data_IF_415278874112
#
_entry.id   IF_415278874112
#
_cell.length_a   1.000
_cell.length_b   1.000
_cell.length_c   1.000
_cell.angle_alpha   90.00
_cell.angle_beta   90.00
_cell.angle_gamma   90.00
#
_symmetry.space_group_name_H-M   'P 1'
#
loop_
_entity.id
_entity.type
_entity.pdbx_description
1 polymer ?
#
# COMPACT_ATOMS: atom_id res chain seq x y z
N UNK A 1 64.97 0.84 0.49
CA UNK A 1 63.86 -0.26 0.85
C UNK A 1 63.87 -0.73 2.31
N UNK A 2 62.68 -0.97 3.40
CA UNK A 2 61.51 -0.02 3.03
C UNK A 2 61.02 -0.17 4.64
N UNK A 3 60.17 0.92 4.67
CA UNK A 3 59.75 1.11 5.86
C UNK A 3 58.52 0.42 6.76
N UNK A 4 57.86 -0.05 7.98
CA UNK A 4 57.79 -1.00 8.80
C UNK A 4 55.85 -0.60 8.49
N UNK A 5 55.07 -1.14 7.96
CA UNK A 5 53.81 -1.45 7.72
C UNK A 5 53.22 -1.62 9.13
N UNK A 6 53.11 -0.71 10.01
CA UNK A 6 52.05 -0.73 11.55
C UNK A 6 50.54 -0.98 10.95
N UNK A 7 49.97 -2.19 10.89
CA UNK A 7 48.74 -2.13 10.88
C UNK A 7 47.62 -1.44 11.85
N UNK A 8 47.01 -0.63 10.98
CA UNK A 8 46.31 0.13 11.52
C UNK A 8 44.97 -0.83 12.15
N UNK A 9 44.69 -0.97 13.57
CA UNK A 9 43.49 -1.56 14.38
C UNK A 9 42.14 -0.72 14.04
N UNK A 10 41.75 -0.78 12.92
CA UNK A 10 40.49 -0.27 12.70
C UNK A 10 39.62 -0.41 14.38
N UNK A 11 39.26 0.73 14.88
CA UNK A 11 38.28 0.73 15.71
C UNK A 11 37.02 0.58 15.23
N UNK A 12 36.23 -1.05 16.28
CA UNK A 12 34.92 -1.32 15.89
C UNK A 12 34.31 0.00 16.48
N UNK A 13 33.19 0.80 15.73
CA UNK A 13 32.59 1.74 16.17
C UNK A 13 31.50 0.78 16.70
N UNK A 14 31.46 0.54 18.69
CA UNK A 14 30.51 0.33 18.91
C UNK A 14 29.45 1.21 18.86
N UNK A 15 28.71 0.40 18.61
CA UNK A 15 26.77 0.75 18.43
C UNK A 15 26.44 0.67 20.16
N UNK A 16 26.73 2.07 20.51
CA UNK A 16 26.13 2.58 21.69
C UNK A 16 24.38 2.13 21.60
N UNK A 17 23.75 0.78 22.58
CA UNK A 17 22.55 0.59 22.65
C UNK A 17 21.76 2.07 22.91
N UNK A 18 21.06 3.12 22.23
CA UNK A 18 20.30 4.09 23.26
C UNK A 18 18.84 3.81 23.33
N UNK A 19 18.62 2.56 23.77
CA UNK A 19 17.51 2.09 24.04
C UNK A 19 16.74 2.64 24.97
N UNK A 20 17.58 3.72 26.01
CA UNK A 20 17.29 4.55 26.97
C UNK A 20 16.95 5.95 26.47
N UNK A 21 17.74 6.39 25.42
CA UNK A 21 17.16 7.95 24.89
C UNK A 21 15.99 8.08 24.02
N UNK A 22 15.53 9.38 24.04
CA UNK A 22 14.03 9.36 23.31
C UNK A 22 14.61 9.91 22.25
N UNK A 23 13.53 8.83 20.86
CA UNK A 23 14.11 8.80 19.17
C UNK A 23 13.67 10.71 19.42
N UNK A 24 14.51 11.41 18.15
CA UNK A 24 14.51 12.38 17.65
C UNK A 24 13.24 12.49 16.91
N UNK A 25 12.88 13.71 17.18
CA UNK A 25 11.26 14.30 16.70
C UNK A 25 11.43 13.84 15.08
N UNK A 26 10.63 13.58 14.12
CA UNK A 26 9.25 13.51 14.36
C UNK A 26 8.43 12.30 15.35
N UNK A 27 10.07 10.88 15.61
CA UNK A 27 9.26 9.87 16.14
C UNK A 27 9.62 10.00 17.68
N UNK A 28 8.49 8.76 18.11
CA UNK A 28 8.28 8.62 19.37
C UNK A 28 8.26 7.42 19.59
N UNK A 29 8.53 7.01 21.10
CA UNK A 29 8.30 4.94 21.13
C UNK A 29 6.85 4.81 20.96
N UNK A 30 6.71 3.70 20.53
CA UNK A 30 5.06 3.28 20.51
C UNK A 30 4.96 2.62 22.12
N UNK A 31 3.29 2.91 21.92
CA UNK A 31 2.62 2.66 23.37
C UNK A 31 2.70 1.68 23.82
N UNK A 32 2.92 1.00 25.15
CA UNK A 32 3.15 -0.25 25.34
C UNK A 32 2.46 -0.81 25.53
N UNK A 33 1.00 -0.49 25.41
CA UNK A 33 -0.20 -1.25 25.01
C UNK A 33 -0.09 -2.19 23.55
N UNK A 34 0.57 -1.50 22.43
CA UNK A 34 1.00 -2.04 21.11
C UNK A 34 1.93 -3.14 21.40
N UNK A 35 2.76 -3.52 22.02
CA UNK A 35 3.71 -4.43 22.68
C UNK A 35 3.23 -5.95 22.30
N UNK A 36 2.47 -6.21 22.54
CA UNK A 36 1.99 -7.66 21.82
C UNK A 36 1.96 -7.83 20.48
N UNK A 37 1.54 -6.72 19.66
CA UNK A 37 1.42 -6.90 18.70
C UNK A 37 2.34 -6.38 17.75
N UNK A 38 3.58 -5.65 18.04
CA UNK A 38 4.72 -5.22 18.03
C UNK A 38 5.66 -6.55 17.83
N UNK A 39 5.46 -7.40 18.71
CA UNK A 39 6.57 -8.44 19.09
C UNK A 39 6.78 -9.65 18.04
N UNK A 40 5.21 -9.38 17.28
CA UNK A 40 5.35 -10.83 15.86
C UNK A 40 6.05 -10.13 14.51
N UNK A 41 6.41 -8.78 14.82
CA UNK A 41 6.36 -7.76 13.11
C UNK A 41 7.94 -8.21 12.96
N UNK A 42 7.68 -8.22 11.70
CA UNK A 42 8.94 -8.28 11.14
C UNK A 42 9.72 -7.03 11.21
N UNK A 43 11.11 -7.18 11.62
CA UNK A 43 11.74 -5.84 11.89
C UNK A 43 12.32 -5.51 10.46
N UNK A 44 12.16 -6.22 9.39
CA UNK A 44 12.66 -5.37 8.29
C UNK A 44 11.66 -4.59 7.21
N UNK A 45 10.45 -4.21 8.05
CA UNK A 45 9.27 -3.59 7.25
C UNK A 45 8.88 -2.42 8.20
N UNK A 46 8.47 -1.26 7.12
CA UNK A 46 7.55 -0.70 7.93
C UNK A 46 6.40 -1.07 7.69
N UNK A 47 5.53 -0.77 9.06
CA UNK A 47 4.19 -0.87 9.08
C UNK A 47 3.07 0.28 9.50
N UNK A 48 1.83 0.51 8.61
CA UNK A 48 1.22 1.37 9.18
C UNK A 48 -0.41 0.53 9.44
N UNK A 49 -0.91 1.25 10.44
CA UNK A 49 -2.59 0.68 10.75
C UNK A 49 -3.12 1.80 10.56
N UNK A 50 -4.31 1.09 10.46
CA UNK A 50 -5.77 2.23 10.48
C UNK A 50 -7.07 1.45 10.66
N UNK A 51 -7.83 2.04 10.86
CA UNK A 51 -9.51 1.37 11.02
C UNK A 51 -10.07 1.95 9.95
N UNK A 52 -10.63 1.15 8.94
CA UNK A 52 -11.33 1.43 7.80
C UNK A 52 -12.89 1.24 8.84
N UNK A 53 -13.74 2.47 7.96
CA UNK A 53 -14.90 2.51 9.00
C UNK A 53 -15.98 2.49 7.57
N UNK A 54 -15.58 1.68 6.40
CA UNK A 54 -16.62 1.33 5.37
C UNK A 54 -17.44 0.11 5.88
N UNK A 55 -18.86 0.50 5.38
CA UNK A 55 -19.85 -0.87 5.45
C UNK A 55 -19.27 -1.87 4.87
N UNK A 56 -19.73 -3.01 5.84
CA UNK A 56 -19.51 -4.14 5.60
C UNK A 56 -20.05 -5.05 4.29
N UNK A 57 -21.05 -4.50 3.87
CA UNK A 57 -21.41 -4.79 2.32
C UNK A 57 -20.59 -4.64 1.20
N UNK A 58 -20.10 -3.03 1.28
CA UNK A 58 -19.15 -2.53 0.42
C UNK A 58 -17.74 -3.41 0.28
N UNK A 59 -17.31 -3.54 1.64
CA UNK A 59 -16.11 -4.18 1.71
C UNK A 59 -16.74 -6.08 0.94
N UNK A 60 -17.38 -6.49 1.40
CA UNK A 60 -17.72 -8.10 0.66
C UNK A 60 -18.10 -7.75 -0.92
N UNK A 61 -18.46 -6.83 -1.65
CA UNK A 61 -18.55 -6.47 -2.89
C UNK A 61 -16.89 -6.23 -3.67
N UNK A 62 -15.75 -5.35 -2.70
CA UNK A 62 -14.61 -5.13 -3.75
C UNK A 62 -13.79 -6.96 -3.41
N UNK A 63 -14.30 -7.51 -2.11
CA UNK A 63 -13.61 -8.74 -1.99
C UNK A 63 -14.35 -9.69 -3.03
N UNK A 64 -15.55 -9.97 -3.90
CA UNK A 64 -15.69 -10.91 -4.69
C UNK A 64 -15.03 -10.51 -6.16
N UNK A 65 -14.63 -9.34 -6.33
CA UNK A 65 -13.88 -9.07 -7.40
C UNK A 65 -12.88 -10.22 -7.60
N UNK A 66 -11.66 -9.78 -6.77
CA UNK A 66 -10.45 -11.09 -6.77
C UNK A 66 -10.92 -12.74 -6.36
N UNK A 67 -12.12 -12.80 -6.05
CA UNK A 67 -12.28 -14.00 -5.66
C UNK A 67 -13.05 -14.73 -6.99
N UNK A 68 -13.54 -14.18 -7.77
CA UNK A 68 -14.13 -14.43 -9.36
C UNK A 68 -13.43 -14.28 -9.75
N UNK A 69 -12.38 -13.31 -10.16
CA UNK A 69 -10.76 -13.32 -10.68
C UNK A 69 -10.22 -14.69 -10.79
N UNK A 70 -9.95 -14.92 -9.27
CA UNK A 70 -9.13 -16.44 -9.17
C UNK A 70 -10.03 -17.79 -9.56
N UNK A 71 -11.39 -17.39 -9.43
CA UNK A 71 -12.36 -19.21 -9.55
C UNK A 71 -11.89 -18.63 -11.04
N UNK A 72 -12.36 -17.80 -12.03
CA UNK A 72 -12.23 -17.85 -13.47
C UNK A 72 -10.70 -18.36 -14.32
N UNK A 73 -9.63 -17.66 -13.34
CA UNK A 73 -7.79 -18.32 -13.17
C UNK A 73 -7.95 -19.62 -13.28
N UNK A 74 -8.47 -20.69 -12.40
CA UNK A 74 -8.88 -21.66 -12.20
C UNK A 74 -9.33 -22.50 -12.80
N UNK A 75 -10.83 -22.15 -12.95
CA UNK A 75 -11.46 -22.42 -14.40
C UNK A 75 -11.19 -23.63 -15.08
N UNK A 76 -10.45 -22.28 -15.93
CA UNK A 76 -9.58 -22.03 -17.18
C UNK A 76 -8.29 -22.97 -17.41
N UNK A 77 -7.46 -22.91 -16.26
CA UNK A 77 -6.29 -23.64 -15.95
C UNK A 77 -6.72 -25.13 -15.65
N UNK A 78 -7.52 -25.70 -14.68
CA UNK A 78 -8.16 -26.96 -14.93
C UNK A 78 -8.44 -27.44 -16.29
N UNK A 79 -9.27 -26.50 -16.94
CA UNK A 79 -9.17 -26.77 -18.53
C UNK A 79 -9.03 -26.98 -19.16
N UNK A 80 -7.84 -25.83 -19.17
CA UNK A 80 -6.19 -26.23 -20.41
C UNK A 80 -5.50 -27.57 -19.85
N UNK A 81 -5.17 -27.89 -18.42
CA UNK A 81 -4.59 -28.94 -18.15
C UNK A 81 -5.37 -30.30 -18.13
N UNK A 82 -6.87 -30.34 -18.23
CA UNK A 82 -7.43 -31.24 -19.09
C UNK A 82 -7.50 -31.62 -20.36
N UNK A 83 -7.15 -30.72 -21.11
CA UNK A 83 -7.01 -31.00 -22.43
C UNK A 83 -5.74 -31.08 -23.18
N UNK A 84 -4.67 -30.72 -22.51
CA UNK A 84 -3.30 -30.65 -22.58
C UNK A 84 -2.37 -31.60 -21.88
N UNK A 85 -2.59 -32.01 -21.07
CA UNK A 85 -2.15 -33.56 -20.30
C UNK A 85 -2.17 -34.44 -21.16
N UNK A 86 -3.08 -35.19 -21.70
CA UNK A 86 -3.29 -36.53 -22.67
C UNK A 86 -2.29 -36.17 -24.18
N UNK A 87 -2.01 -34.93 -24.35
CA UNK A 87 -1.16 -34.50 -25.49
C UNK A 87 0.49 -34.58 -24.97
N UNK A 88 0.79 -34.14 -23.57
CA UNK A 88 2.11 -34.12 -22.93
C UNK A 88 2.26 -36.07 -22.29
N UNK A 89 1.22 -36.60 -22.15
CA UNK A 89 1.66 -37.74 -21.98
C UNK A 89 1.92 -38.59 -23.18
N UNK A 90 1.58 -38.75 -24.43
CA UNK A 90 1.06 -39.13 -25.43
C UNK A 90 2.63 -38.53 -26.00
N UNK A 91 3.38 -37.62 -25.74
CA UNK A 91 4.76 -37.05 -25.97
C UNK A 91 5.77 -37.91 -25.23
N UNK A 92 5.66 -38.02 -24.14
CA UNK A 92 6.55 -38.96 -23.53
C UNK A 92 6.41 -40.33 -23.40
N UNK A 93 4.76 -41.06 -24.04
CA UNK A 93 4.96 -42.10 -24.83
C UNK A 93 5.72 -42.03 -26.33
N UNK A 94 6.15 -41.25 -27.04
CA UNK A 94 6.33 -41.24 -28.40
C UNK A 94 8.03 -41.54 -27.71
N UNK A 95 8.41 -40.38 -27.24
CA UNK A 95 10.11 -40.79 -26.44
C UNK A 95 10.27 -41.93 -26.28
N UNK A 96 9.26 -42.82 -25.59
CA UNK A 96 9.41 -43.96 -25.02
C UNK A 96 9.61 -45.24 -26.04
N UNK A 97 9.21 -44.80 -27.80
CA UNK A 97 9.12 -45.17 -28.61
C UNK A 97 8.17 -45.96 -28.88
N UNK A 98 7.22 -45.74 -28.39
CA UNK A 98 5.58 -46.18 -28.30
C UNK A 98 4.88 -45.35 -29.88
N UNK A 99 4.48 -45.80 -30.72
CA UNK A 99 4.00 -45.26 -31.69
C UNK A 99 2.63 -44.49 -31.25
N UNK A 100 2.32 -42.95 -32.01
CA UNK A 100 0.75 -42.57 -31.53
C UNK A 100 1.36 -41.16 -32.39
N UNK A 101 -0.05 -40.44 -32.02
CA UNK A 101 0.13 -39.12 -32.97
C UNK A 101 0.86 -37.97 -32.93
N UNK A 102 1.85 -37.93 -31.75
CA UNK A 102 2.86 -37.33 -31.84
C UNK A 102 3.97 -37.62 -32.19
N UNK A 103 4.14 -38.84 -32.69
CA UNK A 103 5.59 -39.55 -33.72
C UNK A 103 5.49 -38.89 -34.84
N UNK A 104 6.51 -38.85 -35.06
CA UNK A 104 6.91 -38.02 -36.42
C UNK A 104 8.04 -38.53 -36.99
N UNK A 105 7.69 -39.13 -38.79
CA UNK A 105 8.44 -39.61 -39.45
C UNK A 105 9.60 -38.52 -39.73
N UNK A 106 10.69 -38.29 -39.11
CA UNK A 106 11.93 -37.62 -39.37
C UNK A 106 12.15 -37.78 -40.68
N UNK A 107 12.29 -39.07 -41.31
CA UNK A 107 13.48 -39.58 -42.32
C UNK A 107 12.98 -38.60 -43.92
N UNK A 108 11.26 -38.65 -43.99
CA UNK A 108 10.57 -38.01 -45.37
C UNK A 108 10.55 -36.82 -45.11
N UNK A 109 10.28 -36.12 -44.24
CA UNK A 109 10.10 -34.53 -43.84
C UNK A 109 11.28 -33.66 -44.48
N UNK A 110 11.11 -32.62 -44.74
CA UNK A 110 11.92 -31.28 -44.91
C UNK A 110 12.20 -30.39 -43.95
N UNK A 111 13.94 -30.07 -43.38
CA UNK A 111 13.97 -29.17 -42.42
C UNK A 111 13.07 -28.49 -41.91
N UNK A 112 12.31 -27.77 -43.28
CA UNK A 112 11.05 -26.48 -42.79
C UNK A 112 10.23 -27.24 -41.81
N UNK A 113 9.46 -28.30 -42.24
CA UNK A 113 8.71 -29.22 -41.42
C UNK A 113 9.02 -29.68 -39.74
N UNK A 114 10.22 -30.27 -40.04
CA UNK A 114 10.83 -30.64 -38.33
C UNK A 114 10.94 -29.11 -37.92
N UNK A 115 11.28 -27.99 -38.43
CA UNK A 115 11.83 -26.57 -37.84
C UNK A 115 10.32 -26.53 -37.06
N UNK A 116 8.92 -26.51 -38.07
CA UNK A 116 7.66 -25.60 -37.57
C UNK A 116 7.09 -26.99 -36.11
N UNK A 117 7.30 -28.21 -36.65
CA UNK A 117 6.76 -28.84 -35.24
C UNK A 117 7.23 -28.86 -34.00
N UNK A 118 8.86 -28.88 -34.53
CA UNK A 118 9.81 -28.04 -32.94
C UNK A 118 8.91 -26.65 -32.81
N UNK A 119 9.08 -25.72 -33.03
CA UNK A 119 8.43 -24.65 -33.08
C UNK A 119 7.19 -24.73 -32.43
N UNK A 120 5.87 -25.32 -33.29
CA UNK A 120 4.61 -25.54 -32.35
C UNK A 120 4.93 -26.53 -31.32
N UNK A 121 5.38 -27.30 -30.93
CA UNK A 121 5.43 -28.05 -29.43
C UNK A 121 6.41 -26.84 -28.38
N UNK A 122 7.55 -26.68 -28.87
CA UNK A 122 8.01 -25.44 -27.94
C UNK A 122 7.23 -24.61 -27.83
N UNK A 123 6.25 -23.71 -28.86
CA UNK A 123 5.84 -22.59 -28.23
C UNK A 123 4.26 -23.18 -27.44
N UNK A 124 3.56 -24.16 -27.66
CA UNK A 124 2.85 -24.51 -26.53
C UNK A 124 3.12 -24.66 -24.86
N UNK A 125 4.57 -25.39 -24.98
CA UNK A 125 5.34 -25.34 -23.39
C UNK A 125 5.31 -24.50 -22.99
N UNK A 126 6.27 -23.59 -24.25
CA UNK A 126 6.20 -22.38 -23.38
C UNK A 126 5.12 -21.37 -22.81
N UNK A 127 3.84 -21.27 -23.02
CA UNK A 127 3.11 -21.09 -22.84
C UNK A 127 2.28 -21.54 -21.36
N UNK A 128 2.99 -23.28 -21.81
CA UNK A 128 1.79 -24.13 -20.53
C UNK A 128 2.91 -23.27 -19.21
N UNK A 129 4.01 -23.47 -19.53
CA UNK A 129 5.47 -22.99 -18.16
C UNK A 129 4.75 -21.37 -17.76
N UNK A 130 4.64 -20.26 -19.08
CA UNK A 130 4.29 -19.31 -18.14
C UNK A 130 3.20 -19.16 -17.68
N UNK A 131 1.92 -20.19 -17.91
CA UNK A 131 0.98 -20.24 -17.04
C UNK A 131 1.07 -20.83 -15.49
N UNK A 132 2.08 -21.92 -15.91
CA UNK A 132 2.11 -22.66 -13.99
C UNK A 132 3.42 -21.70 -13.68
N UNK A 133 4.35 -21.19 -14.02
CA UNK A 133 4.93 -20.32 -13.44
C UNK A 133 4.62 -18.99 -12.90
N UNK A 134 3.63 -18.05 -13.50
CA UNK A 134 3.09 -16.94 -13.55
C UNK A 134 1.58 -16.75 -13.14
N UNK A 135 1.22 -17.17 -13.34
CA UNK A 135 -0.42 -17.56 -13.52
C UNK A 135 -1.31 -18.04 -12.56
N UNK A 136 -0.94 -19.30 -11.78
CA UNK A 136 -1.08 -20.33 -11.26
C UNK A 136 -1.00 -19.81 -9.90
N UNK A 137 0.03 -19.32 -9.48
CA UNK A 137 0.77 -19.02 -8.27
C UNK A 137 -0.39 -17.57 -7.59
N UNK A 138 -1.04 -17.50 -8.57
CA UNK A 138 -2.09 -16.08 -7.77
C UNK A 138 -3.18 -16.45 -7.15
N UNK A 139 -3.61 -17.69 -7.83
CA UNK A 139 -4.73 -18.58 -6.80
C UNK A 139 -4.12 -19.38 -5.40
N UNK A 140 -3.36 -20.05 -5.69
CA UNK A 140 -2.67 -20.78 -4.36
C UNK A 140 -2.00 -19.48 -3.56
N UNK A 141 -1.70 -18.52 -3.70
CA UNK A 141 -1.32 -17.31 -2.78
C UNK A 141 -2.39 -16.96 -1.99
N UNK A 142 -3.88 -16.63 -2.79
CA UNK A 142 -4.79 -16.40 -2.72
C UNK A 142 -5.76 -17.28 -1.33
N UNK A 143 -5.41 -18.60 -1.53
CA UNK A 143 -5.84 -19.24 -0.66
C UNK A 143 -5.34 -19.71 0.24
N UNK A 144 -4.04 -20.49 0.08
CA UNK A 144 -2.92 -21.03 0.66
C UNK A 144 -1.36 -19.77 1.10
N UNK A 145 -1.48 -18.98 0.54
CA UNK A 145 -0.27 -17.75 1.00
C UNK A 145 -0.43 -18.09 2.51
N UNK A 146 1.57 -18.04 2.49
CA UNK A 146 1.72 -18.38 4.13
C UNK A 146 2.95 -17.34 4.27
N UNK A 147 3.09 -16.14 3.63
CA UNK A 147 4.55 -15.72 3.62
C UNK A 147 3.84 -14.13 4.88
N UNK A 148 2.51 -13.85 4.56
CA UNK A 148 1.84 -12.71 4.64
C UNK A 148 0.47 -13.07 5.03
N UNK A 149 0.13 -14.28 5.12
CA UNK A 149 -0.89 -14.88 5.46
C UNK A 149 -1.94 -15.15 3.96
N UNK A 150 -2.98 -15.14 4.38
CA UNK A 150 -3.95 -15.16 2.69
C UNK A 150 -5.32 -14.61 3.01
N UNK A 151 -5.84 -13.76 2.14
CA UNK A 151 -7.20 -13.07 2.12
C UNK A 151 -8.09 -13.98 2.45
N UNK A 152 -8.13 -15.19 2.33
CA UNK A 152 -8.80 -16.21 2.33
C UNK A 152 -9.19 -16.70 3.79
N UNK A 153 -8.12 -16.85 4.55
CA UNK A 153 -7.87 -17.13 5.51
C UNK A 153 -8.36 -15.89 6.64
N UNK A 154 -7.98 -14.52 6.11
CA UNK A 154 -8.09 -13.38 6.53
C UNK A 154 -10.13 -13.56 6.91
N UNK A 155 -10.72 -13.41 5.72
CA UNK A 155 -12.02 -13.59 6.06
C UNK A 155 -12.73 -14.70 6.31
N UNK A 156 -12.23 -16.06 6.45
CA UNK A 156 -12.34 -16.73 7.48
C UNK A 156 -12.38 -16.64 9.45
N UNK A 157 -11.65 -15.56 9.43
CA UNK A 157 -11.33 -15.86 10.91
C UNK A 157 -11.99 -14.10 11.36
N UNK A 158 -11.79 -13.49 10.63
CA UNK A 158 -12.05 -11.83 10.99
C UNK A 158 -13.41 -11.59 10.43
N UNK A 159 -14.12 -12.16 9.32
CA UNK A 159 -15.12 -11.57 8.34
C UNK A 159 -15.47 -10.37 7.53
N UNK A 160 -16.61 -9.43 8.02
CA UNK A 160 -16.95 -8.52 6.77
C UNK A 160 -16.92 -7.91 8.48
N UNK A 161 -16.74 -6.76 8.73
CA UNK A 161 -16.99 -6.01 10.25
C UNK A 161 -17.10 -3.98 9.92
N UNK A 162 -17.75 -3.72 10.50
CA UNK A 162 -17.94 -2.18 9.97
C UNK A 162 -16.78 -1.55 10.64
N UNK A 163 -16.23 -1.69 11.53
CA UNK A 163 -14.44 -1.55 11.82
C UNK A 163 -13.77 -2.48 11.71
N UNK A 164 -12.79 -2.10 10.95
CA UNK A 164 -12.14 -3.05 10.57
C UNK A 164 -10.57 -2.56 10.32
N UNK A 165 -9.65 -3.28 11.13
CA UNK A 165 -8.34 -2.70 11.50
C UNK A 165 -7.07 -3.37 9.96
N UNK A 166 -6.63 -2.31 9.43
CA UNK A 166 -6.11 -2.46 8.22
C UNK A 166 -4.44 -2.54 8.79
N UNK A 167 -3.61 -3.64 8.59
CA UNK A 167 -2.20 -3.95 8.88
C UNK A 167 -1.77 -3.64 7.24
N UNK A 168 -0.88 -2.44 6.87
CA UNK A 168 -0.26 -2.04 5.86
C UNK A 168 1.00 -2.19 5.93
N UNK A 169 2.42 -2.92 5.19
CA UNK A 169 3.51 -3.31 5.39
C UNK A 169 4.51 -3.32 3.96
N UNK A 170 5.32 -2.50 3.90
CA UNK A 170 6.51 -1.74 3.17
C UNK A 170 6.44 -3.11 2.36
N UNK A 171 7.05 -2.95 0.97
CA UNK A 171 6.86 -3.84 0.05
C UNK A 171 8.68 -3.88 -0.20
N UNK A 172 9.70 -3.28 -1.42
CA UNK A 172 10.85 -3.28 -1.35
C UNK A 172 11.42 -2.21 -1.07
N UNK A 173 10.82 -1.23 -1.39
CA UNK A 173 11.38 0.04 -1.29
C UNK A 173 12.56 0.68 0.32
N UNK A 174 12.14 -0.54 1.41
CA UNK A 174 12.10 -0.18 2.86
C UNK A 174 14.04 -0.61 2.86
N UNK A 175 13.63 -1.70 1.73
CA UNK A 175 15.43 -2.24 1.21
C UNK A 175 16.53 -1.26 1.17
N UNK A 176 16.15 -0.12 0.73
CA UNK A 176 17.32 0.96 -0.02
C UNK A 176 17.13 1.90 1.59
N UNK A 177 15.91 1.76 2.13
CA UNK A 177 16.53 3.01 3.65
C UNK A 177 17.68 2.29 4.30
N UNK A 178 18.72 2.75 4.59
CA UNK A 178 19.78 3.30 5.37
C UNK A 178 19.28 3.75 6.70
N UNK A 179 19.93 4.49 7.52
CA UNK A 179 19.53 5.08 8.54
C UNK A 179 18.99 6.59 8.22
N UNK A 180 18.34 6.56 8.85
CA UNK A 180 16.90 7.60 8.95
C UNK A 180 17.07 8.97 9.68
N UNK A 181 17.88 8.39 10.49
CA UNK A 181 18.58 10.00 11.15
C UNK A 181 19.58 10.76 10.95
N UNK A 182 20.75 9.63 10.26
CA UNK A 182 21.77 10.55 9.62
C UNK A 182 21.55 10.33 8.19
N UNK A 183 21.04 9.74 7.16
CA UNK A 183 20.35 10.13 5.85
C UNK A 183 19.58 10.69 5.49
N UNK A 184 19.82 12.16 5.16
CA UNK A 184 17.87 12.82 4.94
C UNK A 184 17.49 12.13 3.40
N UNK A 185 18.15 11.65 3.09
CA UNK A 185 17.33 11.01 1.61
C UNK A 185 16.61 9.54 2.14
N UNK A 186 17.16 8.81 2.66
CA UNK A 186 16.27 7.45 3.55
C UNK A 186 15.10 8.24 4.48
N UNK A 187 15.23 9.40 4.98
CA UNK A 187 13.99 10.04 5.88
C UNK A 187 13.23 10.50 4.76
N UNK A 188 13.68 11.35 3.58
CA UNK A 188 12.71 11.90 2.65
C UNK A 188 11.44 10.79 2.14
N UNK A 189 12.25 9.55 1.81
CA UNK A 189 11.58 8.74 1.28
C UNK A 189 10.57 8.18 2.32
N UNK A 190 10.94 7.41 2.98
CA UNK A 190 10.53 7.12 4.15
C UNK A 190 8.98 8.06 4.64
N UNK A 191 9.40 9.39 4.59
CA UNK A 191 7.87 10.50 5.07
C UNK A 191 7.12 10.72 4.12
N UNK A 192 7.87 10.59 2.89
CA UNK A 192 6.88 10.72 1.58
C UNK A 192 6.14 9.50 1.53
N UNK A 193 6.55 8.47 1.74
CA UNK A 193 5.45 7.36 1.19
C UNK A 193 4.46 6.81 2.43
N UNK A 194 5.10 7.48 4.01
CA UNK A 194 4.46 7.41 5.31
C UNK A 194 2.80 8.52 5.25
N UNK A 195 3.71 9.60 4.45
CA UNK A 195 2.55 10.56 4.27
C UNK A 195 1.28 10.42 3.47
N UNK A 196 1.67 9.63 2.53
CA UNK A 196 0.82 8.92 0.96
C UNK A 196 -0.10 7.88 1.82
N UNK A 197 0.59 7.22 2.48
CA UNK A 197 -0.35 6.25 2.85
C UNK A 197 -1.05 6.53 4.21
N UNK A 198 -0.60 7.38 4.77
CA UNK A 198 -1.47 7.99 6.31
C UNK A 198 -2.54 8.97 5.51
N UNK A 199 -2.86 9.36 4.34
CA UNK A 199 -3.25 10.43 3.76
C UNK A 199 -4.97 10.16 3.95
N UNK A 200 -5.46 11.18 4.25
CA UNK A 200 -7.14 10.68 4.81
C UNK A 200 -7.87 10.53 3.82
N UNK A 201 -7.26 11.56 2.57
CA UNK A 201 -8.54 11.10 1.10
C UNK A 201 -7.91 9.63 1.00
N UNK A 202 -7.23 9.54 1.32
CA UNK A 202 -6.59 7.49 0.76
C UNK A 202 -7.27 6.90 1.30
N UNK A 203 -7.51 7.01 2.76
CA UNK A 203 -8.28 6.41 3.74
C UNK A 203 -9.85 6.45 4.01
N UNK A 204 -10.18 7.26 3.46
CA UNK A 204 -11.38 7.59 2.87
C UNK A 204 -12.10 7.14 1.65
N UNK A 205 -11.46 6.93 0.69
CA UNK A 205 -12.06 6.79 -1.15
C UNK A 205 -11.10 5.23 -0.90
N UNK A 206 -10.41 4.77 -0.43
CA UNK A 206 -9.91 3.46 -0.82
C UNK A 206 -10.26 2.09 0.44
N UNK A 207 -10.24 1.14 -0.01
CA UNK A 207 -10.60 -0.07 1.71
C UNK A 207 -10.10 -1.20 0.65
N UNK A 208 -9.61 -2.35 1.94
CA UNK A 208 -9.25 -3.03 1.27
C UNK A 208 -7.86 -3.93 0.81
N UNK A 209 -8.26 -4.25 -0.58
CA UNK A 209 -7.02 -4.11 -1.84
C UNK A 209 -6.95 -3.13 -2.51
N UNK A 210 -7.61 -2.30 -2.77
CA UNK A 210 -7.68 -0.86 -3.22
C UNK A 210 -6.29 0.10 -2.53
N UNK A 211 -6.16 -0.56 -1.19
CA UNK A 211 -5.08 0.08 -0.67
C UNK A 211 -3.43 -0.47 -0.64
N UNK A 212 -3.65 -1.66 -1.86
CA UNK A 212 -2.11 -2.04 -2.10
C UNK A 212 -2.08 -1.32 -3.55
N UNK A 213 -0.64 -0.98 -3.49
CA UNK A 213 0.14 -0.54 -4.74
C UNK A 213 1.79 -0.96 -4.71
N UNK A 214 2.38 -0.09 -5.63
CA UNK A 214 4.20 -1.05 -5.86
C UNK A 214 4.59 -0.43 -4.46
N UNK A 215 4.32 0.64 -3.49
CA UNK A 215 4.96 1.00 -2.33
C UNK A 215 4.37 -0.19 -0.93
N UNK A 216 3.33 -0.17 -1.04
CA UNK A 216 1.94 -1.08 0.29
C UNK A 216 1.05 -2.25 -0.05
N UNK A 217 1.72 -2.64 0.79
CA UNK A 217 1.12 -4.50 0.33
C UNK A 217 0.05 -4.41 1.58
N UNK A 218 -0.75 -5.67 1.38
CA UNK A 218 -1.55 -6.21 3.00
C UNK A 218 -0.82 -6.77 3.57
N UNK A 219 -0.47 -7.32 4.77
CA UNK A 219 -0.48 -8.23 5.93
C UNK A 219 -1.78 -8.63 7.04
N UNK A 220 -2.08 -9.64 5.58
CA UNK A 220 -3.06 -10.60 6.03
C UNK A 220 -2.83 -11.18 7.60
N UNK A 221 -2.21 -11.93 7.48
CA UNK A 221 -1.68 -12.67 9.18
C UNK A 221 -1.34 -11.35 9.94
N UNK A 222 -0.58 -10.19 9.64
CA UNK A 222 -1.07 -8.97 10.98
C UNK A 222 -2.69 -8.46 11.21
N UNK A 223 -3.12 -8.07 10.14
CA UNK A 223 -4.39 -8.06 10.11
C UNK A 223 -5.41 -8.73 11.41
N UNK A 224 -5.41 -10.11 10.76
CA UNK A 224 -5.42 -11.23 11.70
C UNK A 224 -5.31 -11.13 13.06
N UNK A 225 -4.19 -11.53 13.23
CA UNK A 225 -3.54 -11.27 14.85
C UNK A 225 -3.85 -9.11 15.29
N UNK A 226 -3.73 -8.57 15.01
CA UNK A 226 -4.55 -7.12 15.77
C UNK A 226 -5.93 -7.18 15.78
N UNK A 227 -7.14 -8.44 14.82
CA UNK A 227 -8.34 -8.20 15.00
C UNK A 227 -8.59 -9.21 16.68
N UNK A 228 -7.45 -10.21 16.48
CA UNK A 228 -7.27 -11.17 17.84
C UNK A 228 -7.18 -10.15 19.30
N UNK A 229 -6.23 -9.50 18.95
CA UNK A 229 -5.69 -8.74 19.94
C UNK A 229 -6.87 -7.88 20.56
N UNK A 230 -7.49 -7.16 19.56
CA UNK A 230 -8.98 -6.45 20.03
C UNK A 230 -10.11 -7.78 20.69
N UNK A 231 -10.34 -8.69 20.21
CA UNK A 231 -11.41 -9.29 19.86
C UNK A 231 -11.23 -10.09 21.77
N UNK A 232 -9.87 -10.16 21.95
CA UNK A 232 -9.41 -10.71 23.37
C UNK A 232 -9.12 -9.39 24.63
N UNK A 233 -9.56 -8.22 23.93
CA UNK A 233 -9.74 -7.35 25.10
C UNK A 233 -7.95 -6.76 25.53
N UNK A 234 -7.00 -7.50 24.72
CA UNK A 234 -5.79 -7.07 24.82
C UNK A 234 -5.46 -5.28 25.21
N UNK A 235 -5.72 -4.88 24.02
CA UNK A 235 -5.64 -3.85 23.04
C UNK A 235 -7.03 -3.18 22.88
N UNK A 236 -6.97 -2.11 22.79
CA UNK A 236 -8.23 -1.00 22.76
C UNK A 236 -7.93 -0.92 21.04
N UNK A 237 -9.22 -0.91 20.22
CA UNK A 237 -9.49 -0.77 18.35
C UNK A 237 -8.88 0.49 17.69
N UNK A 238 -9.20 1.62 19.24
CA UNK A 238 -8.46 2.56 19.07
C UNK A 238 -7.10 2.95 19.19
N UNK A 239 -6.47 2.00 19.62
CA UNK A 239 -4.89 1.71 19.36
C UNK A 239 -4.31 1.42 18.39
N UNK A 240 -5.23 1.40 17.06
CA UNK A 240 -4.74 0.79 16.21
C UNK A 240 -5.58 1.99 14.69
N UNK A 241 -5.87 3.41 15.37
CA UNK A 241 -6.23 4.41 14.48
C UNK A 241 -5.66 4.32 13.21
N UNK A 242 -4.18 5.10 13.65
CA UNK A 242 -3.14 5.67 12.65
C UNK A 242 -1.65 6.04 13.41
N UNK A 243 -1.18 4.35 13.26
CA UNK A 243 0.39 3.83 14.28
C UNK A 243 0.76 3.72 12.60
N UNK A 244 1.77 4.17 12.69
CA UNK A 244 3.30 4.57 11.76
C UNK A 244 4.17 3.57 12.73
N UNK A 245 4.77 1.88 12.45
CA UNK A 245 5.88 1.55 13.17
C UNK A 245 7.01 1.09 12.39
N UNK A 246 8.43 1.77 12.52
CA UNK A 246 9.43 1.60 11.94
C UNK A 246 10.53 0.66 13.24
N UNK A 247 10.96 -0.12 12.64
CA UNK A 247 12.07 -0.38 13.14
C UNK A 247 13.80 -0.04 13.15
N UNK A 248 14.31 0.68 14.30
CA UNK A 248 15.37 1.50 13.84
C UNK A 248 16.61 0.15 14.66
N UNK A 249 17.81 0.19 14.27
CA UNK A 249 19.17 -0.75 15.39
C UNK A 249 19.17 0.11 16.73
N UNK A 250 19.72 1.22 16.54
CA UNK A 250 19.88 1.72 17.86
C UNK A 250 18.41 2.20 18.88
N UNK A 251 17.17 2.61 17.95
CA UNK A 251 16.23 3.35 19.51
C UNK A 251 14.76 1.40 19.27
N UNK A 252 15.24 1.08 18.57
CA UNK A 252 14.02 -0.60 18.82
C UNK A 252 12.69 -0.27 17.81
N UNK A 253 11.79 -0.57 18.50
CA UNK A 253 10.71 0.13 17.32
C UNK A 253 10.60 1.98 17.87
N UNK A 254 10.03 2.56 16.83
CA UNK A 254 9.59 3.45 16.62
C UNK A 254 8.42 4.03 16.16
N UNK A 255 7.16 5.21 16.67
CA UNK A 255 6.09 5.35 16.02
C UNK A 255 6.72 6.68 15.55
N UNK A 256 5.97 7.16 14.29
CA UNK A 256 5.80 8.09 13.29
C UNK A 256 4.86 8.32 13.63
N UNK A 257 5.07 9.89 14.61
CA UNK A 257 3.61 10.51 14.89
C UNK A 257 2.81 11.50 13.68
N UNK A 258 1.99 11.00 13.07
CA UNK A 258 1.19 11.01 11.56
C UNK A 258 0.72 12.87 12.37
N UNK A 259 0.66 12.78 13.70
CA UNK A 259 -0.76 14.11 14.18
C UNK A 259 0.30 15.35 14.33
N UNK A 260 1.50 14.63 15.45
CA UNK A 260 2.39 15.46 16.22
C UNK A 260 3.31 16.22 14.74
N UNK A 261 4.00 15.73 13.76
CA UNK A 261 4.30 16.08 12.50
C UNK A 261 3.75 16.95 11.88
N UNK A 262 4.18 18.62 11.60
CA UNK A 262 3.27 19.28 11.29
C UNK A 262 2.18 19.33 9.87
N UNK A 263 2.62 17.61 9.08
CA UNK A 263 1.51 17.30 8.16
C UNK A 263 0.29 17.46 8.14
N UNK A 264 -0.37 17.29 9.78
CA UNK A 264 -1.62 17.32 10.45
C UNK A 264 -2.17 18.90 9.44
N UNK A 265 -1.47 19.83 10.19
CA UNK A 265 -2.13 21.38 9.47
C UNK A 265 -2.38 21.43 8.21
N UNK A 266 -1.21 20.98 7.26
CA UNK A 266 -1.65 20.73 5.78
C UNK A 266 -2.69 19.80 5.44
N UNK A 267 -2.89 18.57 5.59
CA UNK A 267 -3.47 17.60 5.30
C UNK A 267 -5.36 17.90 6.24
N UNK A 268 -5.18 18.50 7.24
CA UNK A 268 -6.56 19.16 8.01
C UNK A 268 -6.62 20.44 7.06
N UNK A 269 -5.81 20.97 6.78
CA UNK A 269 -6.09 22.36 5.83
C UNK A 269 -7.15 21.86 4.31
N UNK A 270 -6.47 20.94 3.68
CA UNK A 270 -6.44 20.46 2.80
C UNK A 270 -7.88 19.15 2.50
N UNK A 271 -8.29 18.91 3.81
CA UNK A 271 -9.41 17.91 4.08
C UNK A 271 -10.91 19.09 4.65
N UNK A 272 -10.38 20.00 4.97
CA UNK A 272 -10.95 21.16 4.96
C UNK A 272 -11.75 21.89 3.93
N UNK A 273 -10.64 21.91 2.93
CA UNK A 273 -11.00 22.75 1.60
C UNK A 273 -11.71 21.65 0.61
N UNK A 274 -11.67 20.27 0.85
CA UNK A 274 -12.38 19.45 0.10
C UNK A 274 -14.10 19.19 0.93
N UNK A 275 -14.27 19.51 1.93
CA UNK A 275 -15.08 19.45 2.54
C UNK A 275 -15.96 20.58 2.31
N UNK A 276 -15.30 21.92 2.21
CA UNK A 276 -15.76 22.84 1.63
C UNK A 276 -16.90 22.68 0.32
N UNK A 277 -15.62 22.16 -0.93
CA UNK A 277 -16.06 21.88 -1.94
C UNK A 277 -17.40 21.32 -2.70
N UNK A 278 -17.35 19.79 -1.31
CA UNK A 278 -18.47 18.90 -1.45
C UNK A 278 -19.71 19.61 -1.27
N UNK A 279 -19.42 20.26 0.14
CA UNK A 279 -21.13 21.02 0.48
C UNK A 279 -21.11 22.28 -0.82
N UNK A 280 -20.78 23.06 -1.03
CA UNK A 280 -20.57 23.94 -2.28
C UNK A 280 -21.52 22.76 -3.86
N UNK A 281 -20.66 21.49 -3.85
CA UNK A 281 -21.41 21.20 -4.80
C UNK A 281 -22.86 20.66 -4.53
N UNK A 282 -23.32 20.08 -3.39
CA UNK A 282 -24.55 19.76 -2.79
C UNK A 282 -25.57 20.94 -3.14
N UNK A 283 -25.02 22.15 -2.92
CA UNK A 283 -25.74 23.22 -3.18
C UNK A 283 -25.68 24.00 -4.59
N UNK A 284 -25.38 23.16 -5.62
CA UNK A 284 -25.56 23.35 -6.94
C UNK A 284 -24.41 24.40 -7.26
N UNK A 285 -23.30 24.88 -6.58
CA UNK A 285 -23.02 26.19 -7.06
C UNK A 285 -21.01 26.09 -6.55
N UNK A 286 -20.92 24.58 -7.86
CA UNK A 286 -19.44 24.62 -7.80
C UNK A 286 -18.87 25.59 -8.64
N UNK A 287 -19.39 26.22 -9.16
CA UNK A 287 -18.80 27.63 -10.27
C UNK A 287 -17.68 28.54 -8.94
N UNK A 288 -18.49 28.99 -7.78
CA UNK A 288 -17.89 29.63 -6.72
C UNK A 288 -16.54 28.89 -6.00
N UNK A 289 -16.48 27.82 -5.94
CA UNK A 289 -15.41 26.69 -5.57
C UNK A 289 -14.37 27.37 -6.84
N UNK A 290 -14.65 26.97 -7.77
CA UNK A 290 -13.39 27.47 -8.88
C UNK A 290 -12.47 28.65 -8.23
N UNK A 291 -13.22 29.64 -8.70
CA UNK A 291 -13.72 30.91 -8.47
C UNK A 291 -12.82 31.63 -7.39
N UNK A 292 -13.37 31.02 -6.31
CA UNK A 292 -12.22 31.05 -4.91
C UNK A 292 -11.36 30.67 -5.01
N UNK A 293 -10.83 29.22 -5.52
CA UNK A 293 -9.26 28.46 -5.64
C UNK A 293 -8.44 29.57 -7.01
N UNK A 294 -9.04 29.82 -7.91
CA UNK A 294 -8.32 31.26 -8.66
C UNK A 294 -8.39 31.88 -8.04
N UNK A 295 -8.81 32.90 -7.14
CA UNK A 295 -8.40 34.12 -6.55
C UNK A 295 -7.45 33.54 -5.82
N UNK A 296 -7.10 32.84 -5.00
CA UNK A 296 -6.30 32.36 -3.69
C UNK A 296 -5.44 32.11 -4.74
N UNK A 297 -4.87 30.90 -5.60
CA UNK A 297 -3.86 30.50 -6.76
C UNK A 297 -3.26 32.08 -7.28
N UNK A 298 -3.78 33.20 -7.86
CA UNK A 298 -3.26 34.19 -8.56
C UNK A 298 -2.74 34.91 -7.52
N UNK A 299 -3.41 35.04 -6.18
CA UNK A 299 -2.90 36.09 -4.89
C UNK A 299 -1.59 35.24 -4.49
N UNK A 300 -1.62 34.16 -4.33
CA UNK A 300 -0.27 33.43 -4.31
C UNK A 300 0.78 33.01 -4.64
N UNK A 301 0.66 33.51 -6.52
CA UNK A 301 1.31 33.50 -7.88
C UNK A 301 2.43 35.22 -8.02
N UNK A 302 1.48 36.07 -7.15
CA UNK A 302 1.90 36.92 -7.49
C UNK A 302 4.01 37.84 -6.65
N UNK A 303 4.57 38.12 -7.43
CA UNK A 303 5.74 38.86 -7.14
C UNK A 303 5.63 39.59 -5.55
N UNK A 304 6.08 38.90 -4.74
CA UNK A 304 5.97 39.56 -3.33
C UNK A 304 5.42 38.69 -2.23
N UNK A 305 4.58 37.27 -2.71
CA UNK A 305 4.14 36.08 -1.73
C UNK A 305 2.91 36.40 -0.92
N UNK A 306 2.55 35.31 0.09
CA UNK A 306 1.72 35.48 0.40
C UNK A 306 1.35 36.28 1.55
N UNK A 307 1.40 37.33 1.89
CA UNK A 307 1.73 38.56 2.79
C UNK A 307 0.40 38.75 3.81
N UNK A 308 0.68 39.09 4.70
CA UNK A 308 -0.52 39.35 5.48
C UNK A 308 -1.78 40.61 5.08
N UNK A 309 -1.25 41.26 4.06
CA UNK A 309 -2.25 42.50 3.44
C UNK A 309 -2.51 41.80 2.49
N UNK A 310 -2.06 40.94 1.28
CA UNK A 310 -2.78 39.99 0.23
C UNK A 310 -3.90 38.95 0.92
N UNK A 311 -3.66 38.62 2.05
CA UNK A 311 -4.49 37.91 2.67
C UNK A 311 -5.97 39.00 2.97
N UNK A 312 -5.25 39.97 3.26
CA UNK A 312 -6.61 40.67 4.09
C UNK A 312 -7.57 40.77 2.42
N UNK A 313 -6.40 41.25 1.50
CA UNK A 313 -7.38 41.69 0.15
C UNK A 313 -7.93 40.60 -0.23
N UNK A 314 -7.55 39.46 -0.41
CA UNK A 314 -8.62 38.25 -1.12
C UNK A 314 -9.53 37.67 -0.27
N UNK A 315 -9.69 37.99 1.39
CA UNK A 315 -10.32 37.82 2.10
C UNK A 315 -11.22 38.84 2.03
N UNK A 316 -11.62 39.66 1.39
CA UNK A 316 -12.26 40.52 0.81
C UNK A 316 -12.76 40.25 -0.07
N UNK A 317 -12.69 39.99 -1.48
CA UNK A 317 -12.83 39.55 -2.56
C UNK A 317 -13.57 38.68 -2.42
N UNK A 318 -13.06 37.35 -1.82
CA UNK A 318 -13.67 36.50 -1.46
C UNK A 318 -15.03 36.43 -1.06
N UNK A 319 -15.35 36.87 -0.12
CA UNK A 319 -16.72 37.18 0.65
C UNK A 319 -17.50 38.22 0.16
N UNK A 320 -17.00 39.08 -1.30
CA UNK A 320 -17.94 39.30 -2.00
C UNK A 320 -18.53 38.59 -3.25
N UNK A 321 -17.58 37.96 -3.34
CA UNK A 321 -17.99 36.92 -4.22
C UNK A 321 -18.89 35.81 -3.55
N UNK A 322 -19.10 35.70 -2.84
CA UNK A 322 -20.39 34.98 -2.15
C UNK A 322 -21.36 35.36 -1.56
N UNK A 323 -21.10 36.53 -1.44
CA UNK A 323 -22.21 37.59 -0.93
C UNK A 323 -23.42 37.98 -2.44
N UNK A 324 -22.38 38.14 -3.73
CA UNK A 324 -23.08 38.05 -4.50
C UNK A 324 -23.93 36.70 -4.95
N UNK A 325 -23.65 35.61 -4.58
CA UNK A 325 -24.61 34.28 -4.81
C UNK A 325 -25.61 33.71 -3.54
N UNK A 326 -25.86 35.07 -2.53
CA UNK A 326 -26.66 35.13 -1.29
C UNK A 326 -25.69 33.89 -0.58
N UNK A 327 -24.62 34.00 -0.23
CA UNK A 327 -23.75 32.98 0.84
C UNK A 327 -22.98 33.52 1.02
N UNK A 328 -23.31 33.32 2.64
CA UNK A 328 -22.43 33.89 3.84
C UNK A 328 -20.83 32.68 3.82
N UNK A 329 -19.68 33.43 3.22
CA UNK A 329 -18.43 32.47 3.18
C UNK A 329 -17.90 32.34 4.84
N UNK A 330 -18.25 32.74 5.74
CA UNK A 330 -17.70 32.46 7.27
C UNK A 330 -18.45 31.80 7.63
N UNK A 331 -19.51 31.82 7.60
CA UNK A 331 -20.86 30.91 8.20
C UNK A 331 -20.90 29.64 7.55
N UNK A 332 -20.83 29.56 6.28
CA UNK A 332 -20.34 28.24 5.76
C UNK A 332 -19.12 27.40 6.06
N UNK A 333 -17.99 28.06 5.93
CA UNK A 333 -16.71 27.57 6.42
C UNK A 333 -17.01 27.24 7.78
N UNK A 334 -17.55 27.85 8.63
CA UNK A 334 -17.59 27.96 10.06
C UNK A 334 -18.73 26.44 10.34
N UNK A 335 -19.79 25.95 9.50
CA UNK A 335 -20.45 25.10 9.39
C UNK A 335 -19.86 23.81 9.09
N UNK A 336 -19.18 23.87 7.94
CA UNK A 336 -18.22 22.67 7.38
C UNK A 336 -17.39 22.82 7.90
N UNK A 337 -16.22 23.30 8.46
CA UNK A 337 -14.99 23.01 9.02
C UNK A 337 -15.33 22.78 11.03
N UNK A 338 -16.32 23.28 11.51
CA UNK A 338 -16.90 23.16 12.58
C UNK A 338 -15.79 24.01 13.82
N UNK A 339 -15.59 25.14 13.26
CA UNK A 339 -14.84 26.14 14.70
C UNK A 339 -15.56 27.04 15.09
#
# INVERSE_FOLDING_TARGET
MAPNKRGGKQKSTQFVDKKNEAPPSPFKRPPEVLEPFINALDKKHVYVTHIDNKPAEFKRKIFLVPVGMNIVVVLLFVLRMWWILPWYWSLIMTGLGHDNETTWNTADSTWSEIAWEIGKRSGTMMIDFVLFIFVWPWPVEFVAGRARGNPCQWRWRVGFREQEIYVRRSREWDQALTDIFTDEGSKKILLTYINHATSPILQEQKTGYLLMNGHWDLDWARMILAHRLVDKKEIALEAFKSVVLVHHADYGWICYDVHGSGASSEDERRRQVFAFRDVLIALGKEDLFYRWVEIVQFEATQPGGFGPKEQEAAAKRIRELFENENIDFDELWKKTVGI
#
